data_IF_697239464849
#
_entry.id   IF_697239464849
#
_cell.length_a   1.000
_cell.length_b   1.000
_cell.length_c   1.000
_cell.angle_alpha   90.00
_cell.angle_beta   90.00
_cell.angle_gamma   90.00
#
_symmetry.space_group_name_H-M   'P 1'
#
loop_
_entity.id
_entity.type
_entity.pdbx_description
1 polymer ?
#
# COMPACT_ATOMS: atom_id res chain seq x y z
N UNK A 1 -14.15 0.98 -17.06
CA UNK A 1 -12.46 1.54 -16.98
C UNK A 1 -11.67 0.78 -16.12
N UNK A 2 -10.64 -0.25 -16.16
CA UNK A 2 -9.44 -0.78 -15.69
C UNK A 2 -8.56 0.29 -15.21
N UNK A 3 -8.18 0.80 -13.88
CA UNK A 3 -6.96 1.56 -13.64
C UNK A 3 -6.09 0.85 -12.65
N UNK A 4 -4.97 0.39 -13.03
CA UNK A 4 -3.52 -0.18 -11.86
C UNK A 4 -3.15 0.98 -11.10
N UNK A 5 -2.84 1.68 -10.03
CA UNK A 5 -1.58 1.92 -9.18
C UNK A 5 -0.82 1.18 -8.84
N UNK A 6 0.37 1.89 -9.06
CA UNK A 6 1.98 0.79 -8.83
C UNK A 6 2.54 1.21 -7.92
N UNK A 7 3.09 0.94 -6.94
CA UNK A 7 3.94 1.67 -5.93
C UNK A 7 3.29 0.91 -4.64
N UNK A 8 3.99 1.14 -3.80
CA UNK A 8 4.62 1.11 -2.42
C UNK A 8 3.18 1.57 -1.39
N UNK A 9 2.30 0.73 -0.65
CA UNK A 9 1.82 0.80 0.73
C UNK A 9 2.41 0.53 1.99
N UNK A 10 1.88 1.47 2.51
CA UNK A 10 3.43 1.17 3.69
C UNK A 10 2.04 1.03 4.79
N UNK A 11 2.76 0.76 6.14
CA UNK A 11 1.69 0.84 7.88
C UNK A 11 2.08 2.37 7.98
N UNK A 12 1.25 3.03 8.68
CA UNK A 12 1.70 4.06 9.73
C UNK A 12 0.93 4.24 10.14
N UNK A 13 1.86 4.62 11.47
CA UNK A 13 1.54 5.27 12.94
C UNK A 13 1.62 6.55 12.88
N UNK A 14 0.68 7.02 13.40
CA UNK A 14 0.14 8.14 13.73
C UNK A 14 0.03 9.08 15.00
N UNK A 15 0.47 9.74 15.89
CA UNK A 15 0.20 10.23 17.18
C UNK A 15 -1.37 10.38 17.12
N UNK A 16 -1.60 9.73 18.93
CA UNK A 16 -2.97 9.64 19.05
C UNK A 16 -3.10 9.95 20.44
N UNK A 17 -2.23 10.73 20.46
CA UNK A 17 -2.18 10.97 22.51
C UNK A 17 -2.03 10.38 23.17
N UNK A 18 -1.09 10.38 24.08
CA UNK A 18 -0.52 10.02 25.80
C UNK A 18 0.47 8.56 25.23
N UNK A 19 1.55 9.29 24.01
CA UNK A 19 2.48 8.12 23.70
C UNK A 19 1.84 6.85 22.94
N UNK A 20 0.38 7.26 22.30
CA UNK A 20 -0.22 5.87 21.97
C UNK A 20 0.13 6.26 20.22
N UNK A 21 -0.17 5.62 19.65
CA UNK A 21 0.12 5.56 17.95
C UNK A 21 -1.36 4.96 17.66
N UNK A 22 -1.94 5.72 16.58
CA UNK A 22 -3.11 5.03 15.51
C UNK A 22 -2.36 4.12 14.81
N UNK A 23 -2.65 2.92 14.08
CA UNK A 23 -2.40 2.38 12.67
C UNK A 23 -2.71 2.94 11.63
N UNK A 24 -2.92 2.71 10.64
CA UNK A 24 -3.40 3.05 9.61
C UNK A 24 -2.66 2.24 8.09
N UNK A 25 -2.77 2.21 7.36
CA UNK A 25 -2.10 2.13 5.81
C UNK A 25 -2.21 3.11 4.99
N UNK A 26 -1.17 3.47 4.27
CA UNK A 26 -1.23 4.58 3.40
C UNK A 26 0.09 4.49 2.88
N UNK A 27 0.41 6.07 1.48
CA UNK A 27 1.29 5.70 0.39
C UNK A 27 0.73 6.78 -0.23
N UNK A 28 1.75 7.31 -1.29
CA UNK A 28 1.33 7.98 -2.18
C UNK A 28 0.40 7.27 -3.43
N UNK A 29 0.74 5.86 -3.95
CA UNK A 29 -0.22 5.62 -5.11
C UNK A 29 -0.94 4.93 -4.15
N UNK A 30 -1.24 4.31 -3.34
CA UNK A 30 -2.36 3.83 -2.86
C UNK A 30 -3.39 4.54 -2.80
N UNK A 31 -2.68 5.97 -2.17
CA UNK A 31 -3.88 6.68 -1.60
C UNK A 31 -5.04 7.31 -2.77
N UNK A 32 -4.23 7.42 -4.04
CA UNK A 32 -4.26 7.71 -5.44
C UNK A 32 -5.58 6.81 -5.72
N UNK A 33 -5.45 5.44 -5.66
CA UNK A 33 -6.12 4.34 -5.68
C UNK A 33 -7.62 4.37 -4.96
N UNK A 34 -7.31 4.57 -3.54
CA UNK A 34 -8.42 4.32 -2.68
C UNK A 34 -9.43 5.70 -2.87
N UNK A 35 -8.76 7.14 -3.17
CA UNK A 35 -10.00 8.54 -4.02
C UNK A 35 -10.43 8.29 -5.24
N UNK A 36 -9.81 7.31 -6.13
CA UNK A 36 -10.34 6.90 -7.37
C UNK A 36 -11.27 5.82 -7.07
N UNK A 37 -11.39 5.36 -6.68
CA UNK A 37 -12.18 4.12 -6.09
C UNK A 37 -13.16 4.89 -5.34
N UNK A 38 -13.35 5.38 -4.51
CA UNK A 38 -14.76 6.22 -3.84
C UNK A 38 -15.39 7.43 -4.96
N UNK A 39 -14.68 7.91 -5.84
CA UNK A 39 -15.02 8.88 -6.87
C UNK A 39 -15.61 8.20 -8.03
N UNK A 40 -15.03 7.19 -7.97
CA UNK A 40 -15.49 6.50 -9.71
C UNK A 40 -15.73 4.76 -9.51
N UNK A 41 -16.56 4.72 -8.49
CA UNK A 41 -17.21 3.78 -7.53
C UNK A 41 -17.46 2.22 -8.71
N UNK A 42 -17.95 2.82 -10.23
CA UNK A 42 -17.82 2.25 -11.36
C UNK A 42 -16.91 1.58 -12.17
N UNK A 43 -15.30 2.45 -11.63
CA UNK A 43 -14.07 2.10 -11.99
C UNK A 43 -13.86 0.66 -11.74
N UNK A 44 -12.82 0.00 -11.98
CA UNK A 44 -11.78 -1.06 -11.59
C UNK A 44 -11.05 -0.69 -11.10
N UNK A 45 -10.61 -0.66 -10.65
CA UNK A 45 -9.17 -0.28 -9.35
C UNK A 45 -8.14 -1.18 -8.84
N UNK A 46 -7.21 -1.61 -9.57
CA UNK A 46 -6.61 -2.84 -8.95
C UNK A 46 -5.01 -1.78 -8.53
N UNK A 47 -4.67 -2.79 -7.26
CA UNK A 47 -3.36 -2.31 -6.93
C UNK A 47 -2.19 -3.10 -7.18
N UNK A 48 -0.94 -2.69 -7.80
CA UNK A 48 0.21 -4.09 -7.90
C UNK A 48 1.28 -3.71 -6.99
N UNK A 49 1.32 -3.94 -6.35
CA UNK A 49 3.21 -3.74 -5.45
C UNK A 49 3.05 -5.32 -4.77
N UNK A 50 4.22 -5.22 -3.89
CA UNK A 50 4.61 -6.55 -3.13
C UNK A 50 4.17 -6.56 -1.89
N UNK A 51 3.93 -7.44 -1.05
CA UNK A 51 3.76 -7.10 0.82
C UNK A 51 4.37 -8.34 1.29
N UNK A 52 4.41 -8.83 2.37
CA UNK A 52 4.79 -9.96 3.15
C UNK A 52 3.74 -10.80 3.21
N UNK A 53 4.31 -12.09 3.76
CA UNK A 53 3.18 -13.42 4.19
C UNK A 53 2.64 -13.42 5.82
N UNK A 54 3.21 -12.30 6.19
CA UNK A 54 2.94 -12.25 7.66
C UNK A 54 1.41 -11.60 7.88
N UNK A 55 1.15 -11.37 9.35
CA UNK A 55 -0.37 -10.57 9.90
C UNK A 55 -0.30 -9.51 9.20
N UNK A 56 0.83 -8.76 9.22
CA UNK A 56 0.30 -6.84 8.97
C UNK A 56 0.17 -7.09 7.53
N UNK A 57 0.59 -7.75 6.46
CA UNK A 57 0.49 -8.15 5.45
C UNK A 57 -0.82 -8.58 4.91
N UNK A 58 -1.48 -9.31 5.72
CA UNK A 58 -2.58 -9.81 5.29
C UNK A 58 -3.54 -8.53 5.62
N UNK A 59 -3.59 -7.72 6.66
CA UNK A 59 -4.19 -6.82 7.44
C UNK A 59 -4.57 -5.50 6.37
N UNK A 60 -2.93 -5.63 5.65
CA UNK A 60 -3.21 -4.54 4.69
C UNK A 60 -3.66 -4.80 3.56
N UNK A 61 -3.97 -6.34 3.08
CA UNK A 61 -4.28 -6.72 1.71
C UNK A 61 -5.79 -6.50 2.06
N UNK A 62 -6.31 -6.75 2.91
CA UNK A 62 -7.69 -6.90 3.66
C UNK A 62 -8.29 -5.65 3.75
N UNK A 63 -7.28 -4.61 4.20
CA UNK A 63 -7.86 -3.17 4.19
C UNK A 63 -7.96 -2.46 2.17
N UNK A 64 -7.28 -3.23 1.79
CA UNK A 64 -7.28 -2.62 0.55
C UNK A 64 -9.03 -3.24 -0.37
N UNK A 65 -8.83 -4.76 -0.44
CA UNK A 65 -10.20 -5.39 -0.48
C UNK A 65 -11.40 -4.99 0.04
N UNK A 66 -11.15 -4.39 1.10
CA UNK A 66 -12.75 -3.78 2.08
C UNK A 66 -12.87 -2.72 1.45
N UNK A 67 -11.93 -1.58 0.92
CA UNK A 67 -12.00 -0.34 0.12
C UNK A 67 -12.33 -0.39 -1.61
N UNK A 68 -13.02 -1.92 -1.58
CA UNK A 68 -13.21 -2.48 -3.38
C UNK A 68 -12.07 -2.15 -4.42
N UNK A 69 -10.79 -2.15 -3.67
CA UNK A 69 -9.60 -1.96 -4.55
C UNK A 69 -8.74 -3.33 -4.78
N UNK A 70 -8.65 -3.68 -6.24
CA UNK A 70 -8.53 -5.00 -6.97
C UNK A 70 -7.06 -5.76 -5.79
N UNK A 71 -6.78 -6.58 -5.74
CA UNK A 71 -5.33 -7.24 -4.87
C UNK A 71 -4.80 -8.50 -5.65
N UNK A 72 -5.70 -9.18 -7.24
CA UNK A 72 -5.10 -9.99 -7.41
C UNK A 72 -3.58 -10.05 -7.98
N UNK A 73 -3.03 -9.14 -8.11
CA UNK A 73 -1.45 -8.28 -8.59
C UNK A 73 -0.73 -7.88 -7.55
N UNK A 74 -0.92 -8.12 -6.13
CA UNK A 74 -0.24 -7.72 -5.30
C UNK A 74 0.36 -9.02 -4.94
N UNK A 75 1.53 -9.34 -5.14
CA UNK A 75 2.30 -10.83 -4.84
C UNK A 75 2.93 -10.72 -3.74
N UNK A 76 2.72 -11.91 -2.96
CA UNK A 76 3.63 -12.27 -1.52
C UNK A 76 4.96 -12.76 -1.44
N UNK A 77 5.51 -12.26 -0.42
CA UNK A 77 7.04 -12.17 -0.42
C UNK A 77 7.21 -12.82 1.16
N UNK A 78 8.13 -14.00 1.30
CA UNK A 78 8.40 -15.00 2.44
C UNK A 78 9.30 -14.12 3.22
N UNK A 79 10.16 -13.43 2.71
CA UNK A 79 11.67 -13.12 3.09
C UNK A 79 11.77 -11.41 3.38
N UNK A 80 10.54 -10.91 3.10
CA UNK A 80 10.71 -9.84 3.59
C UNK A 80 8.93 -9.38 3.91
N UNK A 81 8.78 -8.46 4.59
CA UNK A 81 7.25 -7.33 4.91
C UNK A 81 6.96 -6.27 4.48
N UNK A 82 6.10 -5.30 4.79
CA UNK A 82 5.81 -4.25 3.96
C UNK A 82 6.57 -3.03 4.74
N UNK A 83 6.97 -1.99 4.53
CA UNK A 83 6.98 -0.97 5.09
C UNK A 83 6.47 -0.27 5.34
N UNK A 84 6.95 0.98 6.84
CA UNK A 84 6.07 1.33 7.69
C UNK A 84 6.72 2.70 7.77
N UNK A 85 5.84 3.73 8.55
CA UNK A 85 6.74 5.18 8.61
C UNK A 85 5.71 5.44 9.90
N UNK A 86 6.60 6.71 10.35
CA UNK A 86 5.74 7.08 11.89
C UNK A 86 6.25 8.60 11.52
N UNK A 87 4.56 9.08 11.90
CA UNK A 87 4.62 10.64 11.94
C UNK A 87 5.59 10.64 13.41
N UNK A 88 5.85 12.11 13.23
CA UNK A 88 6.32 13.06 14.50
C UNK A 88 5.86 14.22 14.35
N UNK A 89 4.89 14.55 15.69
CA UNK A 89 4.81 15.81 15.17
C UNK A 89 5.85 17.06 16.28
N UNK A 90 6.04 17.97 15.56
CA UNK A 90 6.77 18.81 16.54
C UNK A 90 6.09 20.46 16.62
N UNK A 91 5.05 20.95 17.63
CA UNK A 91 4.78 22.43 16.85
C UNK A 91 4.09 22.58 16.16
N UNK A 92 3.33 21.07 15.62
CA UNK A 92 2.42 21.59 14.72
C UNK A 92 3.10 20.89 13.57
N UNK A 93 4.10 20.92 12.84
CA UNK A 93 4.86 20.33 12.02
C UNK A 93 5.26 19.03 12.32
N UNK A 94 4.91 18.46 11.27
CA UNK A 94 5.24 16.94 10.80
C UNK A 94 6.46 16.34 10.39
N UNK A 95 7.06 15.52 10.97
CA UNK A 95 8.17 14.82 10.19
C UNK A 95 8.02 13.31 10.22
N UNK A 96 8.80 12.71 9.10
CA UNK A 96 8.80 11.12 9.09
C UNK A 96 9.81 10.52 9.09
N UNK A 97 9.13 9.10 9.94
CA UNK A 97 10.81 8.18 10.33
C UNK A 97 10.54 6.76 9.36
N UNK A 98 11.19 6.55 8.68
CA UNK A 98 10.92 5.17 7.55
C UNK A 98 11.29 4.26 7.83
N UNK A 99 10.89 2.71 8.43
CA UNK A 99 11.14 1.44 8.04
C UNK A 99 11.01 0.58 6.26
N UNK A 100 11.48 0.82 5.84
CA UNK A 100 11.35 0.95 4.07
C UNK A 100 12.22 0.37 3.34
N UNK A 101 13.76 -0.06 3.87
CA UNK A 101 14.56 -0.08 3.10
C UNK A 101 14.60 -1.44 2.63
N UNK A 102 14.27 -2.09 3.20
CA UNK A 102 13.87 -3.65 2.65
C UNK A 102 12.35 -4.24 2.56
N UNK A 103 11.54 -3.47 2.11
CA UNK A 103 10.48 -3.64 2.63
C UNK A 103 10.48 -4.59 0.98
N UNK A 104 9.30 -5.01 1.31
CA UNK A 104 8.30 -6.38 0.07
C UNK A 104 8.04 -5.62 -0.86
N UNK A 105 7.73 -4.46 -0.83
CA UNK A 105 7.42 -3.55 -2.42
C UNK A 105 8.60 -3.19 -3.21
N UNK A 106 9.92 -3.02 -3.03
CA UNK A 106 10.78 -2.74 -3.50
C UNK A 106 11.24 -3.58 -4.41
N UNK A 107 10.70 -5.04 -4.55
CA UNK A 107 10.83 -6.16 -5.08
C UNK A 107 9.12 -6.21 -5.98
N UNK A 108 8.36 -5.32 -6.61
CA UNK A 108 7.15 -5.53 -7.29
C UNK A 108 7.70 -5.31 -8.84
N UNK A 109 8.62 -5.10 -8.78
CA UNK A 109 9.34 -4.97 -10.61
C UNK A 109 10.52 -6.14 -10.71
N UNK A 110 10.19 -7.02 -10.25
CA UNK A 110 11.78 -7.86 -9.98
C UNK A 110 11.54 -9.07 -11.11
N UNK A 111 10.04 -9.14 -11.22
CA UNK A 111 9.41 -9.95 -12.35
C UNK A 111 8.99 -9.17 -13.38
N UNK A 112 9.96 -8.90 -14.95
CA UNK A 112 8.69 -8.42 -15.73
C UNK A 112 7.80 -8.53 -16.10
N UNK A 113 7.72 -10.42 -16.50
CA UNK A 113 6.72 -10.99 -17.11
C UNK A 113 4.93 -10.75 -16.13
N UNK A 114 5.64 -11.18 -14.65
CA UNK A 114 4.09 -10.45 -13.76
C UNK A 114 3.73 -9.32 -13.58
N UNK A 115 4.91 -8.33 -13.62
CA UNK A 115 4.58 -6.91 -13.65
C UNK A 115 3.73 -6.45 -15.03
N UNK A 116 4.03 -6.86 -16.14
CA UNK A 116 3.81 -6.59 -17.37
C UNK A 116 1.72 -6.86 -17.77
N UNK A 117 1.80 -8.40 -16.81
CA UNK A 117 0.78 -9.48 -16.70
C UNK A 117 -0.40 -8.23 -15.82
N UNK A 118 0.09 -7.98 -14.24
CA UNK A 118 -0.67 -7.29 -13.93
C UNK A 118 -1.20 -5.89 -14.30
N UNK A 119 -0.45 -5.08 -15.65
CA UNK A 119 -0.82 -4.19 -16.10
C UNK A 119 -1.46 -4.28 -17.34
N UNK A 120 -1.74 -5.62 -17.63
CA UNK A 120 -2.39 -5.50 -19.36
C UNK A 120 -3.45 -5.03 -19.20
N UNK A 121 -4.79 -4.40 -20.11
CA UNK A 121 -5.83 -4.15 -20.13
C UNK A 121 -5.85 -2.85 -19.25
N UNK A 122 -5.08 -2.51 -18.62
CA UNK A 122 -5.47 -0.98 -17.57
C UNK A 122 -5.30 0.02 -18.71
N UNK A 123 -5.68 1.36 -18.37
CA UNK A 123 -5.81 2.39 -19.12
C UNK A 123 -4.74 3.47 -18.56
#
# INVERSE_FOLDING_TARGET
MRVVCVGECMVELAPAGDGLLRQGFAGDTFNTAWYLKRLRPDWQVDYLSAVGSDAISDAMLGFMAAAGIGTDHVARRTERTVGLYLITLDKGERSFSYWRSQSAARTLADDPVALAHGMAGAW
#
